data_IF_483450161597
#
_entry.id   IF_483450161597
#
_cell.length_a   1.000
_cell.length_b   1.000
_cell.length_c   1.000
_cell.angle_alpha   90.00
_cell.angle_beta   90.00
_cell.angle_gamma   90.00
#
_symmetry.space_group_name_H-M   'P 1'
#
loop_
_entity.id
_entity.type
_entity.pdbx_description
1 polymer ?
#
# COMPACT_ATOMS: atom_id res chain seq x y z
N UNK A 1 -1.83 7.54 -10.33
CA UNK A 1 -1.93 8.63 -8.82
C UNK A 1 -3.61 8.99 -8.99
N UNK A 2 -4.24 7.89 -8.33
CA UNK A 2 -5.86 8.26 -8.40
C UNK A 2 -5.98 7.05 -7.58
N UNK A 3 -7.50 7.41 -6.93
CA UNK A 3 -8.61 5.84 -6.44
C UNK A 3 -9.30 6.14 -6.97
N UNK A 4 -9.87 4.75 -7.93
CA UNK A 4 -10.82 4.29 -8.31
C UNK A 4 -11.85 3.19 -7.61
N UNK A 5 -13.06 3.40 -7.98
CA UNK A 5 -14.12 2.56 -7.97
C UNK A 5 -15.00 2.18 -8.98
N UNK A 6 -15.17 1.41 -9.36
CA UNK A 6 -15.69 0.29 -10.34
C UNK A 6 -17.35 0.02 -9.84
N UNK A 7 -18.46 0.10 -10.22
CA UNK A 7 -19.72 -0.94 -9.93
C UNK A 7 -19.81 -1.42 -11.16
N UNK A 8 -19.40 -3.05 -10.80
CA UNK A 8 -19.73 -3.98 -12.16
C UNK A 8 -21.37 -4.69 -11.40
N UNK A 9 -22.12 -5.32 -12.73
CA UNK A 9 -23.39 -5.84 -12.76
C UNK A 9 -22.38 -7.62 -12.56
N UNK A 10 -23.71 -8.42 -12.28
CA UNK A 10 -23.61 -9.65 -11.77
C UNK A 10 -22.92 -10.33 -13.27
N UNK A 11 -22.81 -9.87 -14.56
CA UNK A 11 -21.85 -10.27 -15.71
C UNK A 11 -20.46 -9.76 -15.97
N UNK A 12 -20.15 -8.66 -14.99
CA UNK A 12 -18.76 -8.55 -15.29
C UNK A 12 -19.16 -7.07 -16.16
N UNK A 13 -20.15 -6.58 -15.89
CA UNK A 13 -20.37 -5.30 -16.99
C UNK A 13 -20.11 -3.95 -15.97
N UNK A 14 -19.42 -2.84 -16.63
CA UNK A 14 -19.00 -1.81 -15.68
C UNK A 14 -20.31 -0.77 -15.82
N UNK A 15 -20.76 -0.37 -14.73
CA UNK A 15 -22.43 0.02 -15.02
C UNK A 15 -22.48 1.61 -13.97
N UNK A 16 -20.85 2.11 -13.45
CA UNK A 16 -20.37 3.34 -13.10
C UNK A 16 -19.37 3.09 -12.51
N UNK A 17 -18.40 4.23 -12.81
CA UNK A 17 -16.93 4.56 -12.28
C UNK A 17 -16.84 5.87 -11.78
N UNK A 18 -16.49 6.10 -10.20
CA UNK A 18 -15.75 7.49 -9.76
C UNK A 18 -14.47 7.57 -8.95
N UNK A 19 -13.86 8.16 -9.51
CA UNK A 19 -12.38 8.28 -9.35
C UNK A 19 -11.85 10.23 -8.78
N UNK A 20 -10.90 9.86 -8.08
CA UNK A 20 -10.54 10.67 -7.74
C UNK A 20 -8.83 10.56 -7.11
N UNK A 21 -8.28 11.50 -7.92
CA UNK A 21 -6.75 12.30 -7.55
C UNK A 21 -6.40 12.49 -6.44
N UNK A 22 -5.44 11.86 -6.00
CA UNK A 22 -4.40 12.60 -4.80
C UNK A 22 -3.05 12.70 -5.45
N UNK A 23 -2.08 13.19 -4.37
CA UNK A 23 -0.64 13.93 -4.29
C UNK A 23 0.34 13.24 -4.42
N UNK A 24 1.05 13.34 -5.47
CA UNK A 24 2.73 12.64 -5.60
C UNK A 24 3.16 13.24 -5.25
N UNK A 25 4.26 13.31 -3.90
CA UNK A 25 5.42 13.92 -3.58
C UNK A 25 7.03 13.70 -3.76
N UNK A 26 7.42 14.38 -4.28
CA UNK A 26 9.11 14.40 -4.85
C UNK A 26 10.11 15.07 -3.75
N UNK A 27 9.96 14.16 -2.53
CA UNK A 27 11.06 15.41 -1.31
C UNK A 27 11.82 15.40 -1.75
N UNK A 28 13.18 14.58 -2.72
CA UNK A 28 14.42 14.56 -3.00
C UNK A 28 14.79 14.09 -4.22
N UNK A 29 15.46 14.06 -5.24
CA UNK A 29 15.73 12.98 -6.42
C UNK A 29 15.58 11.50 -6.44
N UNK A 30 14.78 11.27 -6.84
CA UNK A 30 14.75 9.72 -6.72
C UNK A 30 14.00 9.27 -5.84
N UNK A 31 13.31 10.63 -4.98
CA UNK A 31 12.54 9.98 -3.93
C UNK A 31 10.77 10.13 -4.71
N UNK A 32 9.91 8.97 -4.42
CA UNK A 32 8.72 9.46 -4.98
C UNK A 32 7.55 8.61 -3.56
N UNK A 33 6.42 9.67 -3.03
CA UNK A 33 5.58 9.24 -1.69
C UNK A 33 4.31 9.50 -1.85
N UNK A 34 3.43 8.82 -1.52
CA UNK A 34 1.96 9.82 -1.24
C UNK A 34 1.65 9.44 0.33
N UNK A 35 0.93 10.29 0.24
CA UNK A 35 -0.07 10.28 1.93
C UNK A 35 -0.85 9.18 1.99
N UNK A 36 -0.60 8.33 2.69
CA UNK A 36 -1.77 7.36 2.90
C UNK A 36 -2.93 7.54 3.43
N UNK A 37 -2.83 8.65 4.03
CA UNK A 37 -4.27 9.24 4.66
C UNK A 37 -5.31 9.76 3.54
N UNK A 38 -4.29 10.41 2.39
CA UNK A 38 -4.96 10.93 1.23
C UNK A 38 -5.42 9.82 0.44
N UNK A 39 -5.19 8.65 0.49
CA UNK A 39 -5.33 7.60 -0.40
C UNK A 39 -6.29 7.09 0.29
N UNK A 40 -6.58 6.81 2.03
CA UNK A 40 -7.78 6.01 2.39
C UNK A 40 -8.99 7.38 2.11
N UNK A 41 -9.09 8.54 2.46
CA UNK A 41 -9.90 9.52 2.44
C UNK A 41 -10.65 9.56 0.42
N UNK A 42 -9.60 9.61 -0.44
CA UNK A 42 -10.08 9.28 -1.77
C UNK A 42 -10.62 8.02 -1.80
N UNK A 43 -10.12 6.63 -1.68
CA UNK A 43 -10.55 5.82 -1.46
C UNK A 43 -11.89 5.25 -1.44
N UNK A 44 -12.33 5.85 0.06
CA UNK A 44 -13.66 6.32 0.81
C UNK A 44 -14.54 6.89 0.23
N UNK A 45 -14.20 8.38 -0.40
CA UNK A 45 -14.72 8.80 -1.33
C UNK A 45 -15.32 7.99 -2.17
N UNK A 46 -14.71 7.91 -3.02
CA UNK A 46 -15.31 6.80 -4.60
C UNK A 46 -16.22 5.91 -4.03
N UNK A 47 -15.38 4.81 -3.43
CA UNK A 47 -16.65 3.98 -2.48
C UNK A 47 -17.51 4.20 -2.13
N UNK A 48 -17.87 5.43 -1.59
CA UNK A 48 -19.27 6.01 -1.09
C UNK A 48 -20.28 6.81 -2.22
N UNK A 49 -19.56 7.02 -3.09
CA UNK A 49 -20.16 7.50 -4.73
C UNK A 49 -20.84 6.20 -5.43
N UNK A 50 -20.21 5.30 -5.52
CA UNK A 50 -20.32 3.70 -5.87
C UNK A 50 -21.50 3.69 -5.29
N UNK A 51 -21.47 3.23 -3.78
CA UNK A 51 -22.44 2.91 -3.27
C UNK A 51 -24.05 3.58 -3.27
N UNK A 52 -23.71 4.83 -3.03
CA UNK A 52 -24.99 5.54 -3.29
C UNK A 52 -25.45 5.32 -4.90
N UNK A 53 -24.78 5.43 -5.79
CA UNK A 53 -24.67 4.83 -7.13
C UNK A 53 -25.70 3.70 -7.28
N UNK A 54 -25.42 2.70 -6.46
CA UNK A 54 -25.90 1.17 -6.56
C UNK A 54 -27.38 1.24 -5.76
N UNK A 55 -27.43 2.44 -4.86
CA UNK A 55 -28.85 2.53 -4.24
C UNK A 55 -29.89 2.86 -5.27
N UNK A 56 -29.52 4.06 -5.97
CA UNK A 56 -30.06 4.74 -6.96
C UNK A 56 -30.43 3.52 -8.17
N UNK A 57 -30.22 2.86 -8.47
CA UNK A 57 -30.38 1.63 -9.13
C UNK A 57 -30.94 0.20 -8.50
N UNK A 58 -31.35 0.75 -6.96
CA UNK A 58 -32.34 -0.37 -6.63
C UNK A 58 -31.12 -1.79 -6.31
N UNK A 59 -29.86 -1.48 -6.67
CA UNK A 59 -28.88 -2.66 -6.77
C UNK A 59 -28.54 -2.42 -4.73
N UNK A 60 -27.75 -4.07 -4.73
CA UNK A 60 -27.06 -4.45 -3.70
C UNK A 60 -26.09 -4.40 -3.82
N UNK A 61 -25.15 -4.17 -3.46
CA UNK A 61 -23.04 -4.47 -3.14
C UNK A 61 -23.06 -5.57 -2.26
N UNK A 62 -22.79 -6.35 -3.36
CA UNK A 62 -22.49 -8.12 -2.10
C UNK A 62 -20.88 -8.11 -1.93
N UNK A 63 -19.84 -7.85 -2.67
CA UNK A 63 -18.74 -7.71 -2.18
C UNK A 63 -17.80 -6.29 -2.94
N UNK A 64 -16.80 -6.32 -2.35
CA UNK A 64 -15.88 -5.55 -2.70
C UNK A 64 -14.50 -6.17 -2.95
N UNK A 65 -14.17 -5.77 -3.85
CA UNK A 65 -12.50 -6.20 -4.76
C UNK A 65 -11.51 -5.43 -4.72
N UNK A 66 -10.43 -5.07 -3.99
CA UNK A 66 -9.16 -4.34 -3.88
C UNK A 66 -8.25 -4.54 -4.56
N UNK A 67 -8.03 -3.83 -5.54
CA UNK A 67 -6.69 -3.96 -6.33
C UNK A 67 -5.40 -2.93 -6.13
N UNK A 68 -4.47 -2.92 -6.45
CA UNK A 68 -3.48 -2.27 -5.17
C UNK A 68 -2.59 -1.81 -6.37
N UNK A 69 -1.73 -0.69 -6.27
CA UNK A 69 -0.20 -0.13 -6.16
C UNK A 69 1.16 -1.15 -5.62
N UNK A 70 1.30 -2.21 -6.31
CA UNK A 70 2.29 -3.57 -5.62
C UNK A 70 3.28 -2.73 -5.51
N UNK A 71 4.22 -3.08 -4.38
CA UNK A 71 5.23 -2.80 -3.68
C UNK A 71 5.39 -0.94 -3.18
N UNK A 72 4.49 -0.44 -3.18
CA UNK A 72 4.09 0.47 -2.31
C UNK A 72 4.01 0.35 -1.20
N UNK A 73 4.87 0.76 -0.25
CA UNK A 73 4.66 0.63 1.06
C UNK A 73 4.22 1.52 2.05
N UNK A 74 3.66 1.09 2.66
CA UNK A 74 3.06 1.92 4.04
C UNK A 74 3.42 1.35 5.40
N UNK A 75 3.65 1.92 6.20
CA UNK A 75 3.95 1.11 7.96
C UNK A 75 2.99 2.18 8.63
N UNK A 76 1.98 1.59 9.39
CA UNK A 76 1.66 2.50 10.42
C UNK A 76 0.65 1.40 11.86
N UNK A 77 0.54 2.56 13.08
CA UNK A 77 0.41 2.08 14.10
C UNK A 77 -0.60 1.25 14.91
N UNK A 78 -0.87 -0.22 14.76
CA UNK A 78 -1.86 -1.10 15.35
C UNK A 78 -2.96 -0.74 15.86
N UNK A 79 -2.74 0.26 17.27
CA UNK A 79 -3.85 0.86 17.81
C UNK A 79 -4.26 2.17 17.75
N UNK A 80 -4.29 2.49 16.36
CA UNK A 80 -4.79 3.77 15.52
C UNK A 80 -5.01 4.29 14.38
N UNK A 81 -4.04 2.90 13.64
CA UNK A 81 -4.20 3.00 12.20
C UNK A 81 -3.46 4.42 11.46
N UNK A 82 -2.49 5.65 12.42
CA UNK A 82 -1.74 6.28 11.72
C UNK A 82 -0.19 5.82 11.34
N UNK A 83 -0.43 6.63 9.97
CA UNK A 83 0.73 5.83 9.29
C UNK A 83 2.10 6.33 10.32
N UNK A 84 3.54 5.80 10.01
CA UNK A 84 4.69 6.27 10.48
C UNK A 84 5.55 7.25 10.17
N UNK A 85 5.55 7.37 8.09
CA UNK A 85 5.78 7.82 7.50
C UNK A 85 4.76 8.23 6.18
N UNK A 86 4.91 8.56 5.10
CA UNK A 86 4.43 8.55 3.69
C UNK A 86 4.59 7.63 2.81
N UNK A 87 3.57 6.38 2.50
CA UNK A 87 4.21 5.53 1.30
C UNK A 87 4.78 5.64 0.65
N UNK A 88 5.90 4.82 1.24
CA UNK A 88 6.98 4.65 -0.77
C UNK A 88 6.91 4.28 -1.80
N UNK A 89 7.01 4.44 -2.87
CA UNK A 89 6.14 4.37 -3.73
C UNK A 89 6.91 3.34 -4.53
N UNK A 90 6.43 2.47 -5.57
CA UNK A 90 7.07 1.47 -5.84
C UNK A 90 8.13 1.93 -6.64
N UNK A 91 8.34 3.15 -7.78
CA UNK A 91 9.28 4.14 -8.75
C UNK A 91 10.05 4.62 -7.48
N UNK A 92 10.29 4.57 -6.13
CA UNK A 92 10.66 5.43 -5.36
C UNK A 92 12.43 4.58 -5.13
N UNK A 93 13.76 5.25 -5.33
CA UNK A 93 15.07 4.71 -5.63
C UNK A 93 16.09 4.79 -4.24
N UNK A 94 15.32 5.61 -3.50
CA UNK A 94 16.13 5.71 -2.12
C UNK A 94 16.98 4.74 -1.48
N UNK A 95 16.17 3.74 -1.19
CA UNK A 95 16.88 2.18 -1.26
C UNK A 95 18.12 1.61 -1.92
N UNK A 96 18.27 2.31 -2.99
CA UNK A 96 19.28 1.59 -4.03
C UNK A 96 20.70 1.54 -3.70
N UNK A 97 20.99 2.57 -2.45
CA UNK A 97 22.58 2.26 -1.64
C UNK A 97 22.29 0.83 -1.26
N UNK A 98 21.38 0.75 -0.59
CA UNK A 98 21.30 -0.31 0.26
C UNK A 98 21.36 -1.87 -0.25
N UNK A 99 20.58 -1.52 -1.66
CA UNK A 99 20.69 -3.11 -2.35
C UNK A 99 21.75 -3.07 -2.86
N UNK A 100 22.85 -2.15 -3.46
CA UNK A 100 24.15 -2.25 -4.26
C UNK A 100 24.98 -2.50 -2.55
N UNK A 101 25.22 -2.43 -1.67
CA UNK A 101 25.27 -2.89 -0.84
C UNK A 101 25.15 -4.43 -0.57
N UNK A 102 23.83 -5.20 -0.73
CA UNK A 102 23.34 -6.31 -0.28
C UNK A 102 23.80 -7.31 -1.40
N UNK A 103 24.56 -6.56 -2.72
CA UNK A 103 24.72 -6.80 -4.20
C UNK A 103 26.32 -7.71 -3.82
N UNK A 104 26.86 -6.65 -3.17
CA UNK A 104 28.42 -6.38 -2.89
C UNK A 104 28.45 -7.59 -1.75
N UNK A 105 27.61 -7.75 -0.87
CA UNK A 105 27.63 -8.48 -0.16
C UNK A 105 27.01 -10.40 -0.32
N UNK A 106 27.00 -10.68 -1.76
CA UNK A 106 26.86 -11.74 -2.79
C UNK A 106 25.14 -12.21 -1.82
N UNK A 107 24.55 -11.15 -1.54
CA UNK A 107 23.38 -12.03 -1.38
C UNK A 107 22.32 -11.98 -2.16
N UNK A 108 22.74 -12.28 -3.27
CA UNK A 108 21.31 -12.15 -4.31
C UNK A 108 21.05 -13.56 -4.44
N UNK A 109 21.83 -14.82 -4.43
CA UNK A 109 21.92 -16.00 -4.45
C UNK A 109 20.17 -16.76 -3.59
N UNK A 110 20.60 -16.29 -2.12
CA UNK A 110 19.77 -16.31 -1.01
C UNK A 110 18.63 -15.59 -1.25
N UNK A 111 18.22 -14.79 -1.68
CA UNK A 111 17.34 -13.53 -2.04
C UNK A 111 16.51 -14.85 -3.24
N UNK A 112 17.18 -14.67 -4.17
CA UNK A 112 16.18 -15.21 -5.36
C UNK A 112 16.04 -16.58 -4.76
N UNK A 113 16.52 -17.57 -4.58
CA UNK A 113 16.70 -19.37 -3.96
C UNK A 113 15.17 -18.55 -3.10
N UNK A 114 15.07 -17.63 -2.30
CA UNK A 114 13.65 -17.63 -1.54
C UNK A 114 12.44 -16.96 -2.47
N UNK A 115 12.41 -16.28 -2.71
CA UNK A 115 11.29 -15.54 -3.50
C UNK A 115 11.44 -15.23 -4.99
N UNK A 116 12.20 -15.92 -5.36
CA UNK A 116 12.24 -15.67 -7.11
C UNK A 116 12.81 -14.25 -7.44
N UNK A 117 13.00 -13.40 -6.28
CA UNK A 117 13.06 -11.98 -6.72
C UNK A 117 14.55 -11.32 -6.88
N UNK A 118 14.93 -10.48 -7.63
CA UNK A 118 16.36 -9.75 -7.77
C UNK A 118 16.72 -8.88 -6.41
N UNK A 119 17.34 -8.06 -6.31
CA UNK A 119 17.87 -7.54 -5.24
C UNK A 119 17.55 -6.03 -5.92
N UNK A 120 16.31 -5.23 -5.68
CA UNK A 120 15.81 -3.67 -6.25
C UNK A 120 15.60 -2.74 -5.43
N UNK A 121 15.40 -1.67 -5.23
CA UNK A 121 15.04 -0.82 -4.59
C UNK A 121 13.39 -0.96 -5.08
N UNK A 122 12.80 -1.87 -6.02
CA UNK A 122 11.33 -1.88 -6.59
C UNK A 122 11.10 -2.22 -5.08
N UNK A 123 11.18 -3.09 -4.78
CA UNK A 123 10.71 -4.04 -3.95
C UNK A 123 10.46 -3.27 -2.36
N UNK A 124 9.48 -4.08 -1.50
CA UNK A 124 9.09 -3.70 -0.39
C UNK A 124 10.18 -3.56 0.90
N UNK A 125 11.00 -4.82 0.77
CA UNK A 125 11.88 -4.86 1.83
C UNK A 125 12.83 -4.10 2.55
N UNK A 126 13.35 -3.37 1.02
CA UNK A 126 14.12 -2.60 1.74
C UNK A 126 13.60 -0.99 1.73
N UNK A 127 12.74 -0.88 1.57
CA UNK A 127 11.46 0.30 1.73
C UNK A 127 11.15 0.81 3.57
N UNK A 128 11.02 -0.68 3.57
CA UNK A 128 10.71 -1.42 5.01
C UNK A 128 11.70 -1.04 5.75
N UNK A 129 13.16 -1.31 5.86
CA UNK A 129 13.97 -1.33 6.19
C UNK A 129 14.65 0.51 6.55
N UNK A 130 14.73 1.11 5.55
CA UNK A 130 14.65 2.31 4.88
C UNK A 130 13.80 3.06 6.61
N UNK A 131 12.45 2.74 6.31
CA UNK A 131 11.36 3.59 7.16
C UNK A 131 11.96 3.15 8.93
N UNK A 132 12.30 1.98 8.82
CA UNK A 132 13.06 1.63 10.44
C UNK A 132 14.27 2.14 10.87
N UNK A 133 15.08 2.21 9.94
CA UNK A 133 16.42 3.03 10.34
C UNK A 133 16.33 4.31 10.06
N UNK A 134 15.45 5.20 9.83
CA UNK A 134 15.35 6.68 9.43
C UNK A 134 14.25 7.20 10.28
N UNK A 135 13.08 7.00 10.25
CA UNK A 135 12.12 7.28 11.55
C UNK A 135 12.16 6.39 12.64
N UNK A 136 12.31 7.44 13.80
CA UNK A 136 12.33 7.05 14.96
C UNK A 136 10.85 6.18 15.56
N UNK A 137 10.04 7.16 15.34
CA UNK A 137 8.75 6.33 15.66
C UNK A 137 8.30 4.85 15.08
N UNK A 138 8.93 4.87 13.94
CA UNK A 138 8.34 2.99 13.95
C UNK A 138 9.76 2.28 14.81
N UNK A 139 10.83 2.47 14.95
CA UNK A 139 11.42 1.91 16.38
C UNK A 139 10.53 1.66 17.53
N UNK A 140 10.09 3.25 18.00
CA UNK A 140 9.42 2.72 18.78
C UNK A 140 8.22 1.53 19.49
N UNK A 141 7.20 2.22 17.93
CA UNK A 141 6.36 0.87 17.72
C UNK A 141 6.81 -0.68 17.72
N UNK A 142 7.88 -0.57 17.08
CA UNK A 142 8.22 -2.09 16.73
C UNK A 142 8.60 -2.36 18.15
N UNK A 143 9.48 -1.82 19.38
CA UNK A 143 9.38 -2.22 20.60
C UNK A 143 7.99 -2.87 21.49
N UNK A 144 7.24 -1.94 21.42
CA UNK A 144 5.65 -1.80 21.50
C UNK A 144 5.14 -2.84 20.54
N UNK A 145 5.34 -3.70 20.41
CA UNK A 145 4.78 -4.48 19.11
C UNK A 145 3.30 -4.03 18.31
N UNK A 146 3.32 -2.82 17.90
CA UNK A 146 2.16 -1.93 17.41
C UNK A 146 2.49 -1.58 16.23
N UNK A 147 3.84 -2.24 15.49
CA UNK A 147 4.53 -1.35 13.95
C UNK A 147 3.41 -2.60 13.15
N UNK A 148 2.25 -2.68 12.56
CA UNK A 148 2.35 -2.87 11.04
C UNK A 148 2.67 -2.88 9.67
N UNK A 149 2.79 -3.52 8.78
CA UNK A 149 3.36 -2.83 7.34
C UNK A 149 2.53 -3.57 6.11
N UNK A 150 2.40 -3.14 5.12
CA UNK A 150 1.99 -3.86 4.35
C UNK A 150 1.59 -2.80 2.81
N UNK A 151 1.46 -3.51 1.57
CA UNK A 151 1.10 -2.42 0.45
C UNK A 151 -0.54 -2.29 0.87
N UNK A 152 -0.69 -1.23 -0.33
CA UNK A 152 -1.69 -0.07 -0.02
C UNK A 152 -3.18 -1.13 0.17
N UNK A 153 -3.33 -2.22 -0.56
CA UNK A 153 -4.38 -3.34 -0.19
C UNK A 153 -4.49 -3.81 1.40
N UNK A 154 -3.27 -4.14 1.86
CA UNK A 154 -3.43 -4.11 3.11
C UNK A 154 -3.94 -3.32 3.89
N UNK A 155 -3.30 -1.61 3.93
CA UNK A 155 -3.78 -0.71 5.01
C UNK A 155 -5.27 -0.45 4.53
N UNK A 156 -5.53 -0.31 3.10
CA UNK A 156 -7.06 -0.09 2.77
C UNK A 156 -7.91 -1.60 3.53
N UNK A 157 -7.87 -2.69 3.34
CA UNK A 157 -8.74 -3.57 4.03
C UNK A 157 -8.44 -3.24 5.76
N UNK A 158 -7.51 -3.25 6.39
CA UNK A 158 -7.53 -2.67 8.08
C UNK A 158 -8.00 -1.43 8.09
N UNK A 159 -8.02 -0.60 7.52
CA UNK A 159 -9.10 0.74 7.58
C UNK A 159 -10.51 0.11 7.29
N UNK A 160 -11.04 -0.71 6.13
CA UNK A 160 -12.50 -0.76 6.15
C UNK A 160 -12.73 -1.71 7.31
N UNK A 161 -11.84 -2.51 7.62
CA UNK A 161 -12.21 -3.67 8.87
C UNK A 161 -12.36 -3.14 9.89
N UNK A 162 -11.62 -1.82 10.27
CA UNK A 162 -11.60 -1.10 11.43
C UNK A 162 -10.67 -1.74 12.58
N UNK A 163 -9.81 -2.41 11.67
CA UNK A 163 -8.68 -3.14 12.26
C UNK A 163 -8.72 -4.33 13.05
N UNK A 164 -9.44 -4.80 12.25
CA UNK A 164 -9.70 -6.72 12.38
C UNK A 164 -8.52 -7.34 11.87
N UNK A 165 -8.68 -7.08 10.04
CA UNK A 165 -8.19 -8.09 9.47
C UNK A 165 -6.68 -7.41 8.56
N UNK A 166 -5.65 -7.98 8.96
CA UNK A 166 -4.21 -7.45 8.58
C UNK A 166 -3.91 -8.78 7.60
N UNK A 167 -4.20 -8.37 6.56
CA UNK A 167 -4.28 -9.12 5.27
C UNK A 167 -3.47 -8.87 3.74
N UNK A 168 -3.24 -9.63 2.87
CA UNK A 168 -3.25 -9.46 1.62
C UNK A 168 -3.16 -10.86 0.73
N UNK A 169 -2.90 -10.68 -0.65
CA UNK A 169 -2.81 -11.71 -1.33
C UNK A 169 -1.78 -12.30 -1.91
N UNK A 170 -1.45 -13.43 -2.56
CA UNK A 170 -0.02 -14.06 -2.61
C UNK A 170 0.43 -13.15 -4.25
N UNK A 171 -0.52 -12.24 -4.68
CA UNK A 171 0.61 -11.68 -5.85
C UNK A 171 1.28 -10.41 -5.22
N UNK A 172 0.64 -10.06 -4.23
CA UNK A 172 0.93 -8.83 -3.38
C UNK A 172 2.26 -9.08 -2.20
N UNK A 173 2.01 -10.18 -2.12
CA UNK A 173 3.16 -10.79 -1.34
C UNK A 173 4.64 -11.52 -1.52
N UNK A 174 5.04 -11.41 -2.66
CA UNK A 174 5.80 -11.82 -3.36
C UNK A 174 6.97 -10.54 -3.13
#
# INVERSE_FOLDING_TARGET
TSSRAILFDLKGKPVFTSQTEFTQYFPKDGWVEHDPEEIWKTTLKVLKEVVKKSKKLQGKVLTIGITNQRETTILWDKKNGKPVYNAIVWQDRRSSEYCKKLIKQKKETIIYNKTGLLIDAYFSATKIKWIIDNVPKARVLIKKKRLLFGTVDSFLLWKLTKGVDHATDATNAS
#
